data_IF_230145067358
#
_entry.id   IF_230145067358
#
_cell.length_a   1.000
_cell.length_b   1.000
_cell.length_c   1.000
_cell.angle_alpha   90.00
_cell.angle_beta   90.00
_cell.angle_gamma   90.00
#
_symmetry.space_group_name_H-M   'P 1'
#
loop_
_entity.id
_entity.type
_entity.pdbx_description
1 polymer ?
#
# COMPACT_ATOMS: atom_id res chain seq x y z
N UNK A 1 15.99 -20.55 9.89
CA UNK A 1 15.38 -19.93 8.64
C UNK A 1 13.75 -19.09 8.75
N UNK A 2 13.66 -18.08 8.97
CA UNK A 2 12.38 -17.70 9.73
C UNK A 2 11.65 -17.76 7.95
N UNK A 3 10.53 -18.55 8.08
CA UNK A 3 9.22 -18.37 6.83
C UNK A 3 8.85 -16.66 6.46
N UNK A 4 9.46 -15.97 5.86
CA UNK A 4 8.39 -14.82 5.58
C UNK A 4 7.26 -14.93 4.89
N UNK A 5 6.52 -14.87 5.56
CA UNK A 5 4.72 -15.34 5.52
C UNK A 5 4.79 -13.74 4.25
N UNK A 6 4.15 -13.60 3.29
CA UNK A 6 4.77 -12.82 2.44
C UNK A 6 4.13 -11.42 2.36
N UNK A 7 3.27 -10.97 3.71
CA UNK A 7 2.65 -9.99 4.30
C UNK A 7 3.51 -8.77 5.48
N UNK A 8 4.66 -9.62 5.55
CA UNK A 8 5.74 -9.17 6.33
C UNK A 8 7.43 -8.17 5.67
N UNK A 9 6.89 -8.94 4.54
CA UNK A 9 7.90 -7.92 3.58
C UNK A 9 7.37 -6.81 2.90
N UNK A 10 5.55 -6.69 2.87
CA UNK A 10 5.07 -5.08 2.23
C UNK A 10 5.96 -4.04 3.09
N UNK A 11 5.69 -3.93 4.89
CA UNK A 11 5.97 -3.50 5.54
C UNK A 11 7.00 -3.02 5.53
N UNK A 12 8.05 -3.90 5.85
CA UNK A 12 9.67 -3.80 5.46
C UNK A 12 10.05 -3.09 4.10
N UNK A 13 9.49 -3.66 3.37
CA UNK A 13 9.52 -2.92 2.14
C UNK A 13 9.38 -1.39 2.32
N UNK A 14 8.13 -1.09 2.46
CA UNK A 14 7.28 0.03 2.67
C UNK A 14 7.88 0.98 3.73
N UNK A 15 8.23 0.80 4.74
CA UNK A 15 9.30 1.63 5.93
C UNK A 15 10.30 1.97 5.28
N UNK A 16 10.67 1.31 4.23
CA UNK A 16 12.87 1.14 4.12
C UNK A 16 12.98 2.77 2.90
N UNK A 17 11.63 2.46 1.98
CA UNK A 17 11.56 3.19 0.94
C UNK A 17 11.01 4.54 0.72
N UNK A 18 12.13 5.89 0.89
CA UNK A 18 11.00 7.14 0.73
C UNK A 18 11.27 7.87 -0.67
N UNK A 19 10.51 7.69 -1.41
CA UNK A 19 10.80 8.55 -2.70
C UNK A 19 9.49 9.04 -3.20
N UNK A 20 9.80 10.17 -3.40
CA UNK A 20 8.36 11.29 -4.05
C UNK A 20 7.32 10.44 -4.85
N UNK A 21 7.56 9.75 -5.33
CA UNK A 21 6.87 8.63 -6.27
C UNK A 21 6.20 7.25 -6.19
N UNK A 22 6.43 7.11 -4.63
CA UNK A 22 6.01 6.38 -4.15
C UNK A 22 5.29 6.18 -2.74
N UNK A 23 4.10 5.99 -2.63
CA UNK A 23 2.73 5.95 -1.21
C UNK A 23 3.74 5.53 -0.01
N UNK A 24 3.76 6.52 0.36
CA UNK A 24 4.06 6.38 1.91
C UNK A 24 3.51 5.86 2.37
N UNK A 25 4.00 4.72 3.59
CA UNK A 25 3.30 4.14 4.70
C UNK A 25 3.23 5.28 6.10
N UNK A 26 2.63 5.33 6.39
CA UNK A 26 2.09 6.50 7.84
C UNK A 26 2.58 5.33 9.05
N UNK A 27 1.73 4.70 9.09
CA UNK A 27 1.63 3.30 10.30
C UNK A 27 1.27 2.30 9.75
N UNK A 28 1.17 1.23 10.98
CA UNK A 28 0.46 0.29 10.39
C UNK A 28 0.53 -0.58 12.10
N UNK A 29 -0.95 -1.22 12.08
CA UNK A 29 -1.28 -2.66 13.04
C UNK A 29 -1.21 -3.52 12.52
N UNK A 30 -0.16 -4.61 13.41
CA UNK A 30 -0.45 -6.11 12.72
C UNK A 30 -0.46 -7.08 14.31
N UNK A 31 -1.69 -7.62 14.30
CA UNK A 31 -2.02 -8.56 15.96
C UNK A 31 -2.88 -9.51 15.01
N UNK A 32 -2.75 -10.69 14.80
CA UNK A 32 -3.04 -11.66 14.82
C UNK A 32 -4.09 -11.49 13.03
N UNK A 33 -4.92 -11.52 13.84
CA UNK A 33 -6.01 -11.60 12.18
C UNK A 33 -6.46 -9.69 12.14
N UNK A 34 -5.75 -8.98 13.34
CA UNK A 34 -6.25 -7.33 13.07
C UNK A 34 -5.02 -6.92 12.21
N UNK A 35 -5.69 -6.44 10.92
CA UNK A 35 -4.51 -5.32 9.91
C UNK A 35 -4.67 -4.53 9.79
N UNK A 36 -4.42 -3.21 9.68
CA UNK A 36 -4.36 -1.77 9.59
C UNK A 36 -3.59 -1.62 9.04
N UNK A 37 -3.37 -0.57 8.12
CA UNK A 37 -2.10 0.20 6.56
C UNK A 37 -2.41 1.48 6.83
N UNK A 38 -2.33 2.57 7.50
CA UNK A 38 -2.14 3.59 7.06
C UNK A 38 -1.18 4.56 6.17
N UNK A 39 -1.73 4.71 5.29
CA UNK A 39 -1.17 5.36 4.11
C UNK A 39 -1.39 6.75 3.94
N UNK A 40 -0.51 7.64 3.41
CA UNK A 40 -0.47 9.12 2.32
C UNK A 40 -1.95 8.88 1.72
N UNK A 41 -2.56 9.35 1.75
CA UNK A 41 -4.34 9.80 0.90
C UNK A 41 -3.34 9.86 -0.49
N UNK A 42 -3.57 9.06 -1.68
CA UNK A 42 -3.33 9.96 -2.84
C UNK A 42 -4.75 10.46 -3.77
N UNK A 43 -4.83 11.55 -3.81
CA UNK A 43 -6.20 12.48 -4.39
C UNK A 43 -6.69 12.11 -5.41
N UNK A 44 -5.70 11.48 -6.36
CA UNK A 44 -5.71 11.08 -7.69
C UNK A 44 -6.16 9.65 -8.16
N UNK A 45 -6.85 8.98 -7.21
CA UNK A 45 -7.12 7.39 -6.74
C UNK A 45 -5.92 6.67 -7.62
N UNK A 46 -6.31 5.52 -7.93
CA UNK A 46 -5.21 4.41 -8.78
C UNK A 46 -4.50 4.75 -9.93
N UNK A 47 -3.51 4.40 -10.39
CA UNK A 47 -2.93 4.36 -11.40
C UNK A 47 -3.91 3.48 -12.70
N UNK A 48 -4.34 2.38 -12.23
CA UNK A 48 -5.78 1.61 -13.31
C UNK A 48 -6.76 2.77 -13.71
N UNK A 49 -7.32 3.75 -12.47
CA UNK A 49 -7.99 4.63 -12.82
C UNK A 49 -7.90 5.64 -13.77
N UNK A 50 -6.53 6.24 -13.85
CA UNK A 50 -6.07 6.88 -14.83
C UNK A 50 -6.08 6.14 -16.34
N UNK A 51 -5.22 5.06 -16.47
CA UNK A 51 -4.97 4.00 -18.12
C UNK A 51 -6.54 3.45 -18.48
N UNK A 52 -7.07 2.96 -17.87
CA UNK A 52 -8.55 2.19 -18.04
C UNK A 52 -9.64 3.01 -17.60
N UNK A 53 -9.90 4.22 -17.63
CA UNK A 53 -10.47 5.15 -17.62
C UNK A 53 -12.06 5.12 -18.71
N UNK A 54 -12.04 4.72 -19.79
CA UNK A 54 -12.58 4.24 -20.81
C UNK A 54 -13.56 3.12 -20.32
N UNK A 55 -14.50 3.21 -20.00
CA UNK A 55 -15.74 2.24 -20.04
C UNK A 55 -16.88 1.90 -19.05
N UNK A 56 -16.55 2.31 -17.71
CA UNK A 56 -17.66 1.79 -17.04
C UNK A 56 -18.38 2.90 -16.04
N UNK A 57 -19.32 4.17 -15.99
CA UNK A 57 -19.71 5.18 -15.50
C UNK A 57 -20.00 4.23 -13.88
N UNK A 58 -20.51 4.33 -12.94
CA UNK A 58 -21.33 4.39 -11.95
C UNK A 58 -22.62 5.02 -12.15
#
# INVERSE_FOLDING_TARGET
MKNLSSRQGEVNYLCQFHHPNLVKLIGYYLEDDHRLLDYEFLQRGSLENHLFRTGSCF
#
